data_IF_545868983042
#
_entry.id   IF_545868983042
#
_cell.length_a   1.000
_cell.length_b   1.000
_cell.length_c   1.000
_cell.angle_alpha   90.00
_cell.angle_beta   90.00
_cell.angle_gamma   90.00
#
_symmetry.space_group_name_H-M   'P 1'
#
loop_
_entity.id
_entity.type
_entity.pdbx_description
1 polymer ?
#
# COMPACT_ATOMS: atom_id res chain seq x y z
N UNK A 1 -27.88 -15.03 -7.74
CA UNK A 1 -28.48 -14.31 -6.30
C UNK A 1 -27.64 -13.84 -5.80
N UNK A 2 -27.94 -12.65 -5.32
CA UNK A 2 -26.92 -11.74 -4.82
C UNK A 2 -25.83 -12.35 -3.98
N UNK A 3 -24.86 -12.03 -4.71
CA UNK A 3 -23.57 -11.91 -4.24
C UNK A 3 -23.36 -10.99 -2.95
N UNK A 4 -23.32 -11.22 -2.12
CA UNK A 4 -22.61 -9.70 -0.73
C UNK A 4 -21.91 -9.57 -1.18
N UNK A 5 -21.34 -7.89 -1.67
CA UNK A 5 -19.99 -7.29 -2.22
C UNK A 5 -20.07 -6.93 -0.69
N UNK A 6 -19.09 -7.20 -0.10
CA UNK A 6 -18.60 -6.59 0.89
C UNK A 6 -17.20 -6.22 -0.06
N UNK A 7 -17.26 -5.29 -0.46
CA UNK A 7 -16.37 -4.18 -0.62
C UNK A 7 -15.32 -4.17 0.25
N UNK A 8 -14.14 -5.24 -0.14
CA UNK A 8 -12.93 -4.78 0.16
C UNK A 8 -12.24 -3.97 0.97
N UNK A 9 -12.72 -2.89 2.04
CA UNK A 9 -12.29 -2.13 2.40
C UNK A 9 -10.74 -2.99 2.45
N UNK A 10 -10.07 -1.49 2.38
CA UNK A 10 -8.44 -1.92 2.33
C UNK A 10 -8.18 -1.73 3.30
N UNK A 11 -8.30 -2.40 4.32
CA UNK A 11 -8.17 -2.22 5.97
C UNK A 11 -6.54 -3.04 6.48
N UNK A 12 -6.04 -2.75 7.19
CA UNK A 12 -4.64 -3.45 7.24
C UNK A 12 -4.65 -3.96 8.47
N UNK A 13 -4.39 -5.04 8.23
CA UNK A 13 -4.93 -6.24 9.75
C UNK A 13 -3.32 -6.64 9.80
N UNK A 14 -2.11 -5.82 10.41
CA UNK A 14 -1.12 -6.59 11.04
C UNK A 14 -1.05 -6.61 11.93
N UNK A 15 -0.65 -8.05 12.30
CA UNK A 15 -0.56 -9.17 13.20
C UNK A 15 0.53 -8.70 13.87
N UNK A 16 0.48 -8.42 15.83
CA UNK A 16 1.25 -8.22 16.63
C UNK A 16 1.09 -9.08 17.62
N UNK A 17 2.75 -9.61 18.19
CA UNK A 17 2.86 -10.22 19.87
C UNK A 17 2.85 -9.13 21.15
N UNK A 18 2.32 -8.58 21.79
CA UNK A 18 3.23 -8.28 22.90
C UNK A 18 2.11 -8.27 24.55
N UNK A 19 3.04 -8.68 25.27
CA UNK A 19 2.53 -8.88 26.59
C UNK A 19 2.47 -7.60 27.64
N UNK A 20 1.57 -7.56 28.56
CA UNK A 20 1.03 -6.61 29.23
C UNK A 20 1.62 -6.40 30.75
N UNK A 21 2.03 -5.70 31.79
CA UNK A 21 1.68 -5.19 33.04
C UNK A 21 2.02 -3.28 33.37
N UNK A 22 0.90 -2.78 34.03
CA UNK A 22 0.71 -1.78 34.05
C UNK A 22 1.02 -1.05 35.91
N UNK A 23 0.96 0.11 35.91
CA UNK A 23 0.86 0.50 37.40
C UNK A 23 0.69 2.41 36.98
N UNK A 24 0.30 3.01 37.90
CA UNK A 24 -0.30 4.46 37.73
C UNK A 24 1.14 5.20 38.19
N UNK A 25 0.28 6.85 37.63
CA UNK A 25 1.53 8.25 37.93
C UNK A 25 1.05 9.04 38.75
N UNK A 26 1.60 9.47 39.74
CA UNK A 26 1.22 11.05 40.15
C UNK A 26 2.25 11.77 39.35
N UNK A 27 1.27 13.15 39.19
CA UNK A 27 1.88 14.21 38.61
C UNK A 27 3.07 14.78 38.87
N UNK A 28 3.90 15.19 37.65
CA UNK A 28 5.20 16.03 38.00
C UNK A 28 5.02 17.12 37.26
N UNK A 29 5.60 18.19 37.63
CA UNK A 29 6.15 19.61 36.77
C UNK A 29 6.21 19.17 34.90
N UNK A 30 5.85 20.14 34.54
CA UNK A 30 6.17 19.60 33.07
C UNK A 30 7.47 20.74 32.37
N UNK A 31 8.38 19.76 32.14
CA UNK A 31 9.48 19.72 31.51
C UNK A 31 9.65 20.02 30.33
N UNK A 32 9.85 21.68 29.72
CA UNK A 32 10.23 21.77 28.26
C UNK A 32 10.63 20.45 27.49
N UNK A 33 9.65 20.09 26.30
CA UNK A 33 9.91 18.88 25.60
C UNK A 33 11.18 19.25 24.90
N UNK A 34 12.53 17.80 24.72
CA UNK A 34 13.86 18.00 24.16
C UNK A 34 13.43 18.84 22.42
N UNK A 35 14.43 19.56 22.25
CA UNK A 35 14.53 20.35 20.85
C UNK A 35 14.72 18.95 19.90
N UNK A 36 15.21 17.77 19.60
CA UNK A 36 15.77 16.72 18.81
C UNK A 36 15.53 15.66 19.57
N UNK A 37 15.30 14.92 19.22
CA UNK A 37 15.25 12.98 19.09
C UNK A 37 16.78 12.30 19.21
N UNK A 38 16.73 11.73 20.22
CA UNK A 38 18.22 10.45 19.87
C UNK A 38 17.32 8.96 20.08
N UNK A 39 17.84 8.21 19.58
CA UNK A 39 17.34 6.66 19.59
C UNK A 39 18.99 5.66 19.52
N UNK A 40 19.00 5.26 20.75
CA UNK A 40 19.71 4.27 20.71
C UNK A 40 19.33 2.68 21.40
N UNK A 41 19.90 1.63 20.57
CA UNK A 41 19.08 0.44 19.88
C UNK A 41 20.11 0.00 20.64
N UNK A 42 19.65 -1.40 21.51
CA UNK A 42 20.41 -2.81 21.70
C UNK A 42 19.99 -4.06 21.37
N UNK A 43 20.18 -4.54 20.39
CA UNK A 43 19.71 -5.68 19.36
C UNK A 43 20.65 -7.11 19.72
N UNK A 44 20.14 -7.76 20.30
CA UNK A 44 20.88 -9.01 20.48
C UNK A 44 20.58 -9.85 19.17
N UNK A 45 21.40 -10.89 19.53
CA UNK A 45 21.25 -12.27 17.97
C UNK A 45 21.71 -11.62 16.77
N UNK A 46 21.91 -10.42 16.54
CA UNK A 46 22.15 -10.29 14.99
C UNK A 46 23.92 -10.61 14.86
N UNK A 47 24.26 -9.85 13.92
CA UNK A 47 25.84 -9.90 13.64
C UNK A 47 26.18 -8.62 13.24
N UNK A 48 27.57 -8.11 14.37
CA UNK A 48 28.24 -7.28 14.10
C UNK A 48 27.97 -7.06 12.48
N UNK A 49 27.81 -5.19 12.25
CA UNK A 49 27.80 -4.82 10.45
C UNK A 49 26.03 -4.99 9.84
N UNK A 50 25.65 -5.43 10.67
CA UNK A 50 23.75 -5.70 10.16
C UNK A 50 23.41 -4.31 10.20
N UNK A 51 23.24 -3.98 8.65
CA UNK A 51 22.92 -2.59 8.40
C UNK A 51 21.15 -2.38 9.09
N UNK A 52 21.33 -0.64 9.65
CA UNK A 52 19.79 -0.66 10.08
C UNK A 52 19.63 0.59 9.79
N UNK A 53 18.25 0.79 9.17
CA UNK A 53 17.86 2.22 8.33
C UNK A 53 16.26 2.71 9.17
N UNK A 54 16.53 3.97 9.48
CA UNK A 54 15.50 4.49 9.30
C UNK A 54 15.12 5.22 8.36
N UNK A 55 14.14 4.15 8.24
CA UNK A 55 12.49 4.32 7.03
C UNK A 55 11.41 5.32 8.01
N UNK A 56 10.72 6.44 7.29
CA UNK A 56 9.89 6.95 7.44
C UNK A 56 8.48 5.99 7.11
N UNK A 57 7.42 5.30 7.97
CA UNK A 57 6.46 4.61 8.02
C UNK A 57 4.53 5.56 7.63
N UNK A 58 3.62 4.55 7.72
CA UNK A 58 2.33 5.52 7.67
C UNK A 58 2.28 6.31 6.77
N UNK A 59 2.96 5.84 5.43
CA UNK A 59 3.03 6.79 4.29
C UNK A 59 2.12 6.43 2.65
N UNK A 60 1.55 5.36 2.86
CA UNK A 60 0.99 4.63 1.54
C UNK A 60 1.93 4.59 0.55
N UNK A 61 3.24 4.74 0.84
CA UNK A 61 4.61 5.03 -0.11
C UNK A 61 5.59 4.12 0.15
N UNK A 62 6.18 3.35 -0.48
CA UNK A 62 7.65 3.57 -0.15
C UNK A 62 8.89 4.34 -0.19
N UNK A 63 9.30 4.76 1.07
CA UNK A 63 9.55 6.34 1.89
C UNK A 63 11.32 5.30 1.68
N UNK A 64 11.98 6.26 1.47
CA UNK A 64 13.39 6.11 1.09
C UNK A 64 14.00 6.32 2.84
N UNK A 65 15.01 5.70 3.41
CA UNK A 65 15.35 6.14 4.55
C UNK A 65 16.12 7.35 4.04
N UNK A 66 16.04 8.05 5.86
CA UNK A 66 16.53 9.48 6.49
C UNK A 66 17.44 9.39 6.86
N UNK A 67 17.80 8.12 7.31
CA UNK A 67 19.05 7.86 8.00
C UNK A 67 19.46 6.17 8.05
N UNK A 68 21.09 5.91 7.78
CA UNK A 68 21.52 4.81 8.10
C UNK A 68 22.71 4.81 8.89
N UNK A 69 22.69 2.99 9.42
CA UNK A 69 23.99 3.27 10.47
C UNK A 69 24.26 1.35 10.31
N UNK A 70 25.15 1.10 11.04
CA UNK A 70 25.47 -0.87 11.66
C UNK A 70 25.34 -1.02 12.57
N UNK A 71 25.20 -1.59 13.05
CA UNK A 71 25.31 -2.79 14.32
C UNK A 71 26.59 -2.44 14.50
N UNK A 72 26.97 -2.57 16.16
CA UNK A 72 28.43 -2.51 16.45
C UNK A 72 28.07 -2.96 18.19
N UNK A 73 28.65 -4.60 18.40
CA UNK A 73 28.16 -5.14 19.78
C UNK A 73 26.93 -5.10 19.62
N UNK A 74 25.57 -4.79 19.32
CA UNK A 74 24.03 -5.25 18.64
C UNK A 74 23.63 -3.58 19.28
N UNK A 75 24.75 -2.55 19.21
CA UNK A 75 24.46 -1.44 19.73
C UNK A 75 24.05 -0.72 18.22
N UNK A 76 23.25 0.57 18.07
CA UNK A 76 22.81 1.44 16.83
C UNK A 76 22.52 3.03 17.59
N UNK A 77 22.96 3.96 16.71
CA UNK A 77 22.59 5.31 17.62
C UNK A 77 21.78 6.30 16.46
N UNK A 78 20.58 7.13 16.33
CA UNK A 78 20.11 7.67 15.48
C UNK A 78 20.07 9.15 16.30
N UNK A 79 20.37 9.92 15.60
CA UNK A 79 19.75 11.69 16.43
C UNK A 79 19.52 12.64 14.97
N UNK A 80 18.80 13.35 15.62
CA UNK A 80 18.11 14.29 14.60
C UNK A 80 17.37 15.36 14.97
N UNK A 81 15.93 16.25 14.49
CA UNK A 81 14.99 16.89 15.06
C UNK A 81 13.82 16.46 13.76
N UNK A 82 12.92 16.87 14.91
CA UNK A 82 11.41 16.65 14.07
C UNK A 82 10.29 18.23 14.56
N UNK A 83 9.46 18.44 13.58
CA UNK A 83 8.70 19.48 13.88
C UNK A 83 7.54 18.43 14.88
N UNK A 84 7.27 17.72 14.42
CA UNK A 84 6.51 17.01 15.36
C UNK A 84 6.52 15.56 15.00
N UNK A 85 5.61 14.46 16.47
CA UNK A 85 6.16 13.32 15.95
C UNK A 85 5.78 12.58 14.67
N UNK A 86 6.68 11.15 14.62
CA UNK A 86 6.58 10.42 13.12
C UNK A 86 6.85 9.33 13.30
N UNK A 87 5.76 8.95 12.56
CA UNK A 87 6.34 7.01 12.49
C UNK A 87 7.37 6.27 11.87
N UNK A 88 8.00 5.89 12.08
CA UNK A 88 9.49 5.21 11.53
C UNK A 88 9.39 3.60 11.73
N UNK A 89 9.89 2.48 11.07
CA UNK A 89 10.65 1.58 10.80
C UNK A 89 11.93 1.67 11.23
N UNK A 90 12.57 1.07 11.82
CA UNK A 90 14.04 0.48 12.24
C UNK A 90 14.28 -0.66 11.24
N UNK A 91 14.64 -0.90 10.03
CA UNK A 91 14.87 -1.38 8.66
C UNK A 91 16.70 -2.04 9.13
N UNK A 92 16.02 -3.38 9.24
CA UNK A 92 17.72 -4.30 9.43
C UNK A 92 17.70 -5.07 8.55
N UNK A 93 19.09 -5.16 8.30
CA UNK A 93 19.45 -6.34 7.01
C UNK A 93 19.43 -6.05 5.56
N UNK A 94 19.27 -5.29 5.35
CA UNK A 94 18.46 -4.20 4.00
C UNK A 94 17.19 -5.07 3.36
N UNK A 95 15.91 -4.98 4.62
CA UNK A 95 14.88 -5.02 4.24
C UNK A 95 14.71 -6.62 5.12
N UNK A 96 15.56 -7.40 5.53
CA UNK A 96 15.14 -8.89 6.18
C UNK A 96 14.49 -8.54 7.00
N UNK A 97 13.85 -7.51 8.21
CA UNK A 97 13.18 -7.49 9.16
C UNK A 97 13.25 -5.70 9.71
N UNK A 98 12.01 -5.50 10.60
CA UNK A 98 11.59 -4.29 10.92
C UNK A 98 11.27 -4.40 12.35
N UNK A 99 11.32 -3.11 12.99
CA UNK A 99 10.74 -2.79 14.44
C UNK A 99 10.61 -1.29 14.34
N UNK A 100 8.70 -1.30 14.84
CA UNK A 100 7.89 0.06 14.35
C UNK A 100 8.52 0.96 15.38
N UNK A 101 8.32 2.11 15.50
CA UNK A 101 8.58 3.18 16.62
C UNK A 101 7.59 4.20 16.05
N UNK A 102 7.28 5.22 16.85
CA UNK A 102 6.85 6.99 16.93
C UNK A 102 7.99 7.54 17.23
N UNK A 103 8.67 8.00 17.25
CA UNK A 103 9.80 8.98 17.12
C UNK A 103 9.27 10.54 17.45
N UNK A 104 9.45 10.91 18.62
CA UNK A 104 8.86 12.26 19.23
C UNK A 104 10.71 13.19 19.65
N UNK A 105 10.93 14.38 19.85
CA UNK A 105 12.04 15.01 20.10
C UNK A 105 12.42 14.70 21.47
N UNK A 106 12.52 13.52 21.49
CA UNK A 106 13.05 12.67 23.12
C UNK A 106 14.29 11.70 22.95
N UNK A 107 14.36 11.29 24.25
CA UNK A 107 15.78 10.47 24.00
C UNK A 107 14.84 8.81 24.29
N UNK A 108 15.11 7.84 23.07
CA UNK A 108 14.03 7.31 23.04
C UNK A 108 15.07 5.65 23.06
N UNK A 109 15.24 4.46 23.64
CA UNK A 109 15.79 3.11 23.77
C UNK A 109 14.59 2.41 23.24
N UNK A 110 15.47 1.42 22.49
CA UNK A 110 14.93 0.30 21.83
C UNK A 110 15.87 -0.86 22.36
N UNK A 111 15.18 -2.12 22.70
CA UNK A 111 15.60 -3.12 22.96
C UNK A 111 14.93 -4.08 22.07
N UNK A 112 15.86 -5.54 21.70
CA UNK A 112 14.15 -6.38 21.30
C UNK A 112 16.28 -7.49 21.00
N UNK A 113 15.31 -8.96 20.82
CA UNK A 113 16.36 -10.07 20.15
C UNK A 113 15.99 -10.56 18.98
N UNK A 114 16.98 -10.71 18.15
CA UNK A 114 16.96 -10.65 16.85
C UNK A 114 17.33 -12.27 16.46
N UNK A 115 16.01 -12.27 15.70
CA UNK A 115 16.92 -14.19 15.25
C UNK A 115 16.36 -14.41 13.61
N UNK A 116 17.72 -14.64 13.03
CA UNK A 116 17.38 -14.93 11.61
C UNK A 116 17.33 -16.13 11.32
N UNK A 117 15.66 -15.92 10.61
CA UNK A 117 15.25 -17.72 9.79
C UNK A 117 16.61 -18.44 8.94
N UNK A 118 16.11 -19.93 9.03
CA UNK A 118 16.50 -20.29 7.75
C UNK A 118 16.04 -20.29 6.75
N UNK A 119 15.34 -19.52 5.88
CA UNK A 119 15.12 -19.88 5.01
C UNK A 119 15.85 -19.19 3.76
N UNK A 120 15.47 -18.84 2.33
CA UNK A 120 16.43 -18.53 1.63
C UNK A 120 16.55 -17.03 1.70
N UNK A 121 15.70 -16.30 2.26
CA UNK A 121 14.84 -15.04 2.13
C UNK A 121 16.20 -14.26 4.04
N UNK A 122 16.27 -15.26 4.75
CA UNK A 122 17.04 -15.07 5.83
C UNK A 122 16.46 -13.67 6.50
N UNK A 123 14.82 -13.84 6.65
CA UNK A 123 14.39 -13.34 7.82
C UNK A 123 14.31 -12.73 8.80
N UNK A 124 14.52 -11.76 9.09
CA UNK A 124 14.81 -11.28 10.91
C UNK A 124 13.47 -11.08 11.81
N UNK A 125 13.01 -12.06 12.62
CA UNK A 125 12.20 -11.69 13.53
C UNK A 125 12.90 -11.21 14.82
N UNK A 126 12.11 -10.22 15.47
CA UNK A 126 12.76 -9.56 16.81
C UNK A 126 11.37 -10.24 18.13
N UNK A 127 12.01 -10.66 18.81
CA UNK A 127 11.25 -10.78 20.12
C UNK A 127 11.64 -9.93 21.36
N UNK A 128 10.64 -9.97 22.58
CA UNK A 128 11.09 -9.16 23.53
C UNK A 128 11.18 -7.26 23.63
N UNK A 129 10.52 -6.84 22.39
CA UNK A 129 10.55 -5.49 21.99
C UNK A 129 10.45 -4.66 23.22
N UNK A 130 11.30 -3.87 23.51
CA UNK A 130 11.25 -2.89 24.48
C UNK A 130 11.34 -1.57 24.06
N UNK A 131 10.64 -0.52 24.09
CA UNK A 131 10.68 0.76 23.43
C UNK A 131 10.16 2.13 24.51
N UNK A 132 11.27 2.71 25.58
CA UNK A 132 10.88 3.47 25.73
C UNK A 132 11.55 4.99 25.98
N UNK A 133 11.07 5.82 26.81
CA UNK A 133 11.26 7.36 26.55
C UNK A 133 10.64 8.24 25.29
N UNK A 134 9.98 7.57 24.46
CA UNK A 134 8.66 7.89 23.75
C UNK A 134 7.38 8.05 23.90
N UNK A 135 6.78 8.95 24.74
CA UNK A 135 5.30 8.99 25.16
C UNK A 135 4.01 9.25 23.95
N UNK A 136 4.47 9.37 22.60
CA UNK A 136 4.12 9.00 21.12
C UNK A 136 3.47 7.62 20.71
N UNK A 137 4.94 6.95 21.30
CA UNK A 137 4.94 5.66 21.02
C UNK A 137 4.09 4.75 22.76
N UNK A 138 4.25 5.18 23.48
CA UNK A 138 3.15 4.75 24.33
C UNK A 138 2.22 5.02 24.37
N UNK A 139 1.75 5.77 23.83
CA UNK A 139 0.19 6.45 23.65
C UNK A 139 -0.29 5.64 22.61
N UNK A 140 0.40 5.41 20.99
CA UNK A 140 -0.23 4.93 20.00
C UNK A 140 -0.44 3.55 20.58
N UNK A 141 0.85 2.31 21.53
CA UNK A 141 0.54 1.18 21.91
C UNK A 141 -0.57 0.95 22.47
N UNK A 142 -1.00 2.07 23.80
CA UNK A 142 -2.10 2.01 24.26
C UNK A 142 -3.71 2.06 23.27
N UNK A 143 -3.32 2.85 22.41
CA UNK A 143 -4.81 3.24 21.57
C UNK A 143 -5.17 2.07 20.53
N UNK A 144 -3.92 1.19 20.77
CA UNK A 144 -4.16 0.10 19.10
C UNK A 144 -4.18 -1.24 20.19
N UNK A 145 -4.59 -1.17 21.57
CA UNK A 145 -4.35 -2.22 22.30
C UNK A 145 -5.57 -3.42 21.62
N UNK A 146 -6.56 -2.97 21.31
CA UNK A 146 -7.84 -3.57 20.76
C UNK A 146 -7.47 -4.39 19.38
N UNK A 147 -6.25 -4.32 18.87
CA UNK A 147 -5.85 -5.21 17.95
C UNK A 147 -5.76 -6.74 18.37
N UNK A 148 -5.41 -6.65 19.43
CA UNK A 148 -4.75 -8.13 20.41
C UNK A 148 -6.44 -8.99 20.21
N UNK A 149 -6.81 -7.98 20.35
CA UNK A 149 -8.91 -8.90 20.63
C UNK A 149 -9.26 -8.87 19.13
N UNK A 150 -9.07 -8.32 18.40
CA UNK A 150 -9.31 -8.81 16.76
C UNK A 150 -8.91 -9.72 16.37
N UNK A 151 -7.18 -10.18 16.73
CA UNK A 151 -6.71 -10.81 16.43
C UNK A 151 -7.04 -11.94 17.00
N UNK A 152 -7.27 -12.11 17.94
CA UNK A 152 -8.22 -13.39 19.11
C UNK A 152 -9.96 -13.39 18.30
N UNK A 153 -10.50 -12.34 18.05
CA UNK A 153 -11.38 -12.92 17.21
C UNK A 153 -11.42 -13.58 15.80
N UNK A 154 -10.36 -12.94 14.72
CA UNK A 154 -9.59 -13.56 13.64
C UNK A 154 -9.64 -15.07 13.62
N UNK A 155 -8.67 -15.35 14.60
CA UNK A 155 -8.54 -16.52 14.47
C UNK A 155 -9.77 -17.51 15.15
N UNK A 156 -10.58 -17.11 15.75
CA UNK A 156 -11.48 -17.76 16.29
C UNK A 156 -12.85 -18.31 15.45
N UNK A 157 -12.94 -17.43 14.37
CA UNK A 157 -14.04 -17.54 13.38
C UNK A 157 -13.53 -18.68 12.13
N UNK A 158 -12.20 -18.41 12.12
CA UNK A 158 -11.30 -19.36 10.99
C UNK A 158 -11.39 -20.89 11.27
N UNK A 159 -11.21 -20.89 13.02
CA UNK A 159 -11.22 -22.30 13.48
C UNK A 159 -12.34 -23.01 12.88
N UNK A 160 -11.63 -24.26 12.78
CA UNK A 160 -12.42 -25.67 12.05
C UNK A 160 -13.01 -25.34 10.51
N UNK A 161 -12.38 -23.86 10.10
CA UNK A 161 -13.00 -24.18 8.14
C UNK A 161 -12.32 -23.85 7.30
N UNK A 162 -10.51 -24.40 7.91
CA UNK A 162 -9.32 -23.99 7.25
C UNK A 162 -9.22 -25.31 5.72
N UNK A 163 -9.89 -26.47 6.20
CA UNK A 163 -9.91 -27.70 4.76
C UNK A 163 -11.25 -26.58 3.69
N UNK A 164 -12.03 -26.38 4.57
CA UNK A 164 -13.21 -26.32 3.83
C UNK A 164 -13.03 -24.99 2.83
N UNK A 165 -11.82 -23.21 3.26
CA UNK A 165 -11.24 -22.27 2.89
C UNK A 165 -10.86 -22.45 1.78
N UNK A 166 -9.94 -23.83 2.16
CA UNK A 166 -8.81 -24.28 0.80
C UNK A 166 -9.63 -24.73 -0.43
N UNK A 167 -10.76 -25.44 0.00
CA UNK A 167 -11.50 -26.27 -1.10
C UNK A 167 -11.97 -25.39 -1.68
N UNK A 168 -12.65 -24.22 -1.10
CA UNK A 168 -14.01 -23.56 -1.60
C UNK A 168 -12.85 -21.86 -2.87
N UNK A 169 -11.33 -21.92 -2.09
CA UNK A 169 -10.62 -21.09 -3.05
C UNK A 169 -10.18 -22.07 -3.85
N UNK A 170 -9.58 -23.11 -3.84
CA UNK A 170 -9.33 -24.11 -4.92
C UNK A 170 -10.34 -23.85 -6.32
N UNK A 171 -11.77 -24.13 -5.89
CA UNK A 171 -13.13 -24.26 -6.35
C UNK A 171 -12.80 -22.87 -7.35
N UNK A 172 -12.87 -21.84 -6.71
CA UNK A 172 -13.01 -20.58 -7.40
C UNK A 172 -11.65 -20.30 -8.41
N UNK A 173 -10.53 -20.59 -8.14
CA UNK A 173 -9.65 -21.36 -8.80
C UNK A 173 -9.52 -21.60 -10.14
N UNK A 174 -10.31 -22.84 -10.11
CA UNK A 174 -10.25 -23.71 -10.79
C UNK A 174 -11.53 -23.43 -11.90
N UNK A 175 -12.27 -22.11 -11.48
CA UNK A 175 -13.67 -22.05 -12.14
C UNK A 175 -14.92 -23.15 -11.73
N UNK A 176 -14.63 -23.96 -10.92
CA UNK A 176 -15.47 -24.89 -10.39
C UNK A 176 -17.12 -24.27 -9.87
N UNK A 177 -17.76 -24.23 -10.70
CA UNK A 177 -19.13 -23.42 -10.22
C UNK A 177 -19.97 -24.04 -9.04
N UNK A 178 -19.73 -25.50 -9.23
CA UNK A 178 -20.94 -26.54 -8.62
C UNK A 178 -20.09 -26.65 -7.43
N UNK A 179 -19.08 -26.85 -7.55
CA UNK A 179 -18.27 -27.10 -6.44
C UNK A 179 -18.46 -26.17 -5.17
N UNK A 180 -17.86 -24.63 -5.68
CA UNK A 180 -18.72 -23.03 -4.98
C UNK A 180 -19.82 -22.93 -4.61
N UNK A 181 -21.09 -23.34 -5.06
CA UNK A 181 -22.50 -23.10 -5.07
C UNK A 181 -22.50 -24.66 -4.29
N UNK A 182 -22.12 -25.54 -3.79
CA UNK A 182 -22.55 -26.82 -2.80
C UNK A 182 -21.78 -26.17 -1.69
N UNK A 183 -20.53 -25.71 -1.59
CA UNK A 183 -19.65 -25.46 -0.35
C UNK A 183 -20.42 -24.04 0.36
N UNK A 184 -20.69 -23.35 -0.80
CA UNK A 184 -21.73 -21.89 -0.16
C UNK A 184 -22.73 -21.71 0.19
N UNK A 185 -23.10 -23.47 0.02
CA UNK A 185 -24.65 -23.77 0.73
C UNK A 185 -24.62 -24.37 1.83
N UNK A 186 -23.10 -25.00 2.41
CA UNK A 186 -23.48 -25.67 3.23
C UNK A 186 -23.46 -24.48 4.89
N UNK A 187 -23.98 -25.14 5.71
CA UNK A 187 -24.18 -24.99 6.91
C UNK A 187 -22.79 -23.90 7.56
N UNK A 188 -21.92 -24.78 7.44
CA UNK A 188 -20.55 -24.58 7.88
C UNK A 188 -20.30 -23.11 7.15
N UNK A 189 -20.03 -22.90 5.73
CA UNK A 189 -19.99 -21.83 5.00
C UNK A 189 -20.60 -20.66 5.97
N UNK A 190 -22.07 -21.11 5.23
CA UNK A 190 -23.05 -19.82 5.90
C UNK A 190 -22.26 -19.47 7.40
N UNK A 191 -22.25 -20.14 8.32
CA UNK A 191 -22.01 -19.54 9.38
C UNK A 191 -20.37 -19.41 9.51
N UNK A 192 -20.10 -19.57 8.48
CA UNK A 192 -18.58 -18.92 8.65
C UNK A 192 -18.68 -17.43 7.98
N UNK A 193 -19.51 -17.34 7.02
CA UNK A 193 -19.48 -15.78 6.35
C UNK A 193 -20.74 -15.08 6.92
N UNK A 194 -21.50 -15.20 8.23
CA UNK A 194 -21.98 -14.79 9.03
C UNK A 194 -21.01 -14.19 10.05
N UNK A 195 -20.18 -14.86 10.57
CA UNK A 195 -18.92 -14.79 11.40
C UNK A 195 -17.53 -13.59 10.67
N UNK A 196 -17.66 -14.18 9.69
CA UNK A 196 -16.90 -13.16 9.00
C UNK A 196 -17.54 -11.56 8.49
N UNK A 197 -18.43 -11.89 8.33
CA UNK A 197 -19.38 -10.46 8.52
C UNK A 197 -19.62 -9.56 9.76
N UNK A 198 -19.53 -10.28 10.33
CA UNK A 198 -19.56 -9.66 11.95
C UNK A 198 -18.33 -9.07 12.63
N UNK A 199 -17.06 -9.80 11.88
CA UNK A 199 -15.85 -9.62 12.11
C UNK A 199 -15.27 -8.02 11.54
N UNK A 200 -15.82 -8.25 10.37
CA UNK A 200 -15.80 -7.00 9.34
C UNK A 200 -16.48 -5.89 10.03
N UNK A 201 -17.74 -6.18 10.32
CA UNK A 201 -18.31 -4.72 10.81
C UNK A 201 -17.49 -4.23 12.22
N UNK A 202 -17.24 -5.36 13.13
CA UNK A 202 -16.47 -4.96 14.24
C UNK A 202 -15.05 -4.02 14.10
N UNK A 203 -14.42 -4.58 13.22
CA UNK A 203 -13.35 -3.77 12.51
C UNK A 203 -13.26 -2.55 12.24
N UNK A 204 -14.43 -2.34 10.86
CA UNK A 204 -14.75 -1.38 10.84
C UNK A 204 -15.03 -0.21 11.84
N UNK A 205 -16.21 -0.63 13.06
CA UNK A 205 -16.56 0.55 14.08
C UNK A 205 -15.07 0.39 14.75
N UNK A 206 -14.48 -0.48 15.14
CA UNK A 206 -13.54 0.21 15.85
C UNK A 206 -12.93 0.93 15.18
N UNK A 207 -12.35 0.87 14.10
CA UNK A 207 -11.65 1.73 13.06
C UNK A 207 -12.09 3.28 12.92
N UNK A 208 -13.69 3.21 12.78
CA UNK A 208 -13.85 4.79 12.79
C UNK A 208 -13.83 5.19 13.86
N UNK A 209 -14.52 4.59 15.27
CA UNK A 209 -14.82 5.30 16.66
C UNK A 209 -13.15 5.40 17.05
N UNK A 210 -11.80 4.78 16.54
CA UNK A 210 -10.35 5.63 17.08
C UNK A 210 -10.30 6.66 15.80
N UNK A 211 -10.46 6.79 14.54
CA UNK A 211 -10.27 7.77 14.23
C UNK A 211 -11.30 9.08 14.68
N UNK A 212 -12.26 9.02 14.74
CA UNK A 212 -13.10 9.94 15.36
C UNK A 212 -13.17 10.29 16.22
N UNK A 213 -12.46 9.40 17.76
CA UNK A 213 -12.14 10.00 18.95
C UNK A 213 -10.87 11.64 18.58
N UNK A 214 -10.16 11.02 18.02
CA UNK A 214 -9.14 11.97 17.59
C UNK A 214 -9.13 12.85 16.38
N UNK A 215 -10.04 13.36 16.08
CA UNK A 215 -10.69 14.52 14.81
C UNK A 215 -9.99 16.01 15.30
N UNK A 216 -9.42 16.40 16.52
CA UNK A 216 -9.25 17.60 16.66
C UNK A 216 -7.01 17.73 16.77
N UNK A 217 -6.85 16.42 16.46
CA UNK A 217 -5.77 16.68 16.43
C UNK A 217 -4.76 15.47 15.62
N UNK A 218 -3.41 15.87 15.48
CA UNK A 218 -2.70 14.83 13.83
C UNK A 218 -2.42 13.20 14.41
N UNK A 219 -3.24 12.61 15.35
CA UNK A 219 -3.66 11.53 15.59
C UNK A 219 -4.99 10.86 14.88
N UNK A 220 -5.77 11.92 14.51
CA UNK A 220 -6.82 11.49 13.99
C UNK A 220 -6.37 10.99 11.94
N UNK A 221 -5.96 11.71 11.12
CA UNK A 221 -5.15 11.77 10.51
C UNK A 221 -4.22 10.62 10.60
N UNK A 222 -3.58 10.29 11.32
CA UNK A 222 -2.12 9.12 11.93
C UNK A 222 -2.75 8.07 11.50
N UNK A 223 -3.93 7.75 12.28
CA UNK A 223 -5.25 6.52 12.47
C UNK A 223 -5.58 6.08 11.68
N UNK A 224 -5.58 7.18 10.62
CA UNK A 224 -6.37 7.16 9.37
C UNK A 224 -5.49 6.18 8.37
N UNK A 225 -4.58 6.79 8.26
CA UNK A 225 -3.27 6.89 7.33
C UNK A 225 -2.69 4.84 7.87
N UNK A 226 -3.10 4.61 9.19
CA UNK A 226 -2.44 3.73 9.32
C UNK A 226 -3.58 1.89 9.87
N UNK A 227 -4.61 2.25 9.48
CA UNK A 227 -5.14 1.11 9.58
C UNK A 227 -6.53 0.66 8.07
N UNK A 228 -6.22 2.16 7.19
CA UNK A 228 -6.51 2.08 6.06
C UNK A 228 -5.22 1.34 5.43
N UNK A 229 -5.12 0.97 4.22
CA UNK A 229 -3.86 0.47 3.29
C UNK A 229 -4.08 0.82 2.34
N UNK A 230 -5.55 2.13 1.75
CA UNK A 230 -4.77 3.01 0.67
C UNK A 230 -6.41 3.67 0.89
N UNK A 231 -6.95 4.55 0.14
CA UNK A 231 -7.87 5.34 0.55
C UNK A 231 -8.41 5.29 -0.61
N UNK A 232 -9.92 5.50 -0.69
CA UNK A 232 -11.39 5.74 -1.81
C UNK A 232 -11.98 6.84 -1.58
N UNK A 233 -12.81 6.79 -2.52
CA UNK A 233 -13.58 8.46 -2.35
C UNK A 233 -14.81 8.42 -0.80
N UNK A 234 -15.02 7.00 -0.76
CA UNK A 234 -15.78 6.84 0.35
C UNK A 234 -14.90 7.32 1.86
N UNK A 235 -13.96 7.38 2.49
CA UNK A 235 -13.51 8.26 3.09
C UNK A 235 -13.62 9.55 3.35
N UNK A 236 -13.71 10.44 2.29
CA UNK A 236 -13.34 11.82 2.19
C UNK A 236 -14.23 12.42 3.22
N UNK A 237 -16.08 12.15 3.41
CA UNK A 237 -16.81 12.24 4.99
C UNK A 237 -16.42 12.78 6.11
N UNK A 238 -15.16 11.03 6.65
CA UNK A 238 -14.65 11.14 7.72
C UNK A 238 -13.53 12.32 7.73
N UNK A 239 -12.87 12.77 6.55
CA UNK A 239 -11.88 13.38 6.68
C UNK A 239 -12.35 14.87 7.02
N UNK A 240 -13.16 15.08 6.21
CA UNK A 240 -14.08 16.49 6.37
C UNK A 240 -14.04 16.61 7.92
N UNK A 241 -14.36 16.18 8.26
CA UNK A 241 -14.79 15.85 9.72
C UNK A 241 -13.64 16.49 10.85
N UNK A 242 -12.40 16.67 10.41
CA UNK A 242 -11.30 16.88 10.99
C UNK A 242 -11.00 18.27 11.16
N UNK A 243 -10.81 18.75 12.38
CA UNK A 243 -10.56 19.80 12.49
C UNK A 243 -9.31 20.86 11.33
N UNK A 244 -9.06 21.94 11.32
CA UNK A 244 -7.67 22.44 10.50
C UNK A 244 -6.49 22.19 11.15
N UNK A 245 -6.29 22.03 12.52
CA UNK A 245 -5.02 21.55 13.03
C UNK A 245 -4.34 20.21 12.51
N UNK A 246 -5.84 19.34 12.34
CA UNK A 246 -5.87 17.86 12.33
C UNK A 246 -5.03 18.17 10.90
N UNK A 247 -6.19 18.62 9.85
CA UNK A 247 -5.84 18.45 8.42
C UNK A 247 -4.02 19.15 8.29
N UNK A 248 -3.97 20.18 8.83
CA UNK A 248 -2.37 20.88 8.47
C UNK A 248 -1.76 19.80 9.16
N UNK A 249 -1.68 19.15 9.72
CA UNK A 249 -0.62 18.02 10.09
C UNK A 249 0.12 17.94 8.83
N UNK A 250 1.39 16.61 9.22
CA UNK A 250 1.97 15.98 8.14
C UNK A 250 1.27 14.95 7.68
N UNK A 251 0.22 14.18 8.76
CA UNK A 251 -0.45 12.64 8.20
C UNK A 251 -2.05 13.42 7.33
N UNK A 252 -2.30 14.45 8.12
CA UNK A 252 -3.61 15.69 7.98
C UNK A 252 -3.23 15.61 5.77
N UNK A 253 -2.03 16.26 5.85
CA UNK A 253 -1.63 16.48 4.28
C UNK A 253 -0.92 15.24 3.36
N UNK A 254 -0.80 14.27 3.96
CA UNK A 254 -0.75 12.93 3.31
C UNK A 254 -1.98 12.25 2.84
N UNK A 255 -2.78 11.97 4.07
CA UNK A 255 -4.52 12.04 3.92
C UNK A 255 -5.19 12.74 2.61
N UNK A 256 -5.14 14.07 2.72
CA UNK A 256 -5.61 15.26 1.80
C UNK A 256 -5.24 14.75 0.26
N UNK A 257 -3.61 14.43 0.29
CA UNK A 257 -2.91 14.40 -1.22
C UNK A 257 -3.26 12.49 -1.53
N UNK A 258 -4.04 12.20 -0.57
CA UNK A 258 -4.38 10.46 -1.41
C UNK A 258 -5.40 10.61 -1.25
N UNK A 259 -6.50 11.23 -0.72
CA UNK A 259 -8.25 11.63 -1.02
C UNK A 259 -8.04 12.59 -2.29
N UNK A 260 -7.77 13.48 -2.84
CA UNK A 260 -7.90 14.37 -3.12
C UNK A 260 -5.91 14.39 -4.29
N UNK A 261 -5.96 13.34 -4.66
CA UNK A 261 -5.01 13.65 -5.95
C UNK A 261 -5.07 14.23 -6.95
N UNK A 262 -3.92 15.22 -7.06
CA UNK A 262 -4.71 16.30 -7.89
C UNK A 262 -4.48 15.43 -9.67
N UNK A 263 -4.84 15.88 -10.36
CA UNK A 263 -5.27 14.99 -11.19
C UNK A 263 -4.53 16.18 -12.81
N UNK A 264 -3.87 15.05 -13.07
CA UNK A 264 -2.89 15.16 -14.31
C UNK A 264 -3.16 15.11 -15.60
N UNK A 265 -4.77 15.76 -15.31
CA UNK A 265 -4.74 16.11 -16.96
C UNK A 265 -4.54 17.78 -17.37
N UNK A 266 -4.10 17.97 -18.48
CA UNK A 266 -3.86 19.58 -18.58
C UNK A 266 -2.34 19.52 -18.60
N UNK A 267 -1.57 18.27 -18.08
CA UNK A 267 -0.07 18.15 -17.43
C UNK A 267 0.55 17.34 -18.46
N UNK A 268 1.96 17.75 -19.01
CA UNK A 268 2.68 17.05 -20.22
C UNK A 268 3.18 15.47 -19.78
N UNK A 269 2.80 14.72 -19.96
CA UNK A 269 3.57 13.26 -20.43
C UNK A 269 5.02 13.68 -19.97
N UNK A 270 5.69 13.11 -18.55
CA UNK A 270 7.23 12.86 -18.35
C UNK A 270 8.11 12.24 -19.71
N UNK A 271 9.44 13.09 -20.25
CA UNK A 271 10.20 12.36 -20.89
C UNK A 271 10.75 11.35 -20.15
N UNK A 272 10.37 10.02 -19.73
CA UNK A 272 10.78 8.84 -19.42
C UNK A 272 11.13 8.03 -20.51
N UNK A 273 12.56 7.02 -20.50
CA UNK A 273 12.75 6.16 -21.18
C UNK A 273 12.82 4.79 -20.08
N UNK A 274 12.14 3.57 -20.93
CA UNK A 274 11.94 2.57 -20.09
C UNK A 274 12.54 1.39 -20.97
N UNK A 275 12.72 0.30 -20.98
CA UNK A 275 13.05 -0.81 -21.18
C UNK A 275 12.07 -1.45 -22.32
N UNK A 276 11.66 -1.96 -23.35
CA UNK A 276 10.71 -2.40 -23.89
C UNK A 276 10.92 -4.06 -23.86
N UNK A 277 10.07 -5.18 -24.32
CA UNK A 277 9.82 -6.97 -23.90
C UNK A 277 11.33 -6.97 -24.69
N UNK A 278 12.15 -6.58 -25.53
CA UNK A 278 13.51 -7.18 -25.92
C UNK A 278 14.72 -6.11 -25.34
N UNK A 279 14.39 -5.50 -24.21
CA UNK A 279 15.46 -5.26 -23.41
C UNK A 279 15.91 -3.45 -23.93
N UNK A 280 15.20 -3.07 -25.06
CA UNK A 280 15.77 -2.13 -25.84
C UNK A 280 15.28 -1.08 -25.02
N UNK A 281 16.43 0.16 -24.90
CA UNK A 281 15.58 1.52 -24.24
C UNK A 281 14.65 2.16 -25.16
N UNK A 282 13.72 2.23 -25.09
CA UNK A 282 12.52 3.48 -25.70
C UNK A 282 12.13 4.63 -24.91
N UNK A 283 12.40 5.37 -25.22
CA UNK A 283 11.73 7.01 -24.59
C UNK A 283 10.06 7.16 -25.27
N UNK A 284 9.03 7.65 -24.34
CA UNK A 284 8.11 7.90 -24.55
C UNK A 284 8.07 9.29 -25.88
N UNK A 285 8.97 9.70 -25.92
CA UNK A 285 9.01 10.91 -27.32
C UNK A 285 9.54 10.06 -28.33
N UNK A 286 9.70 8.95 -28.87
CA UNK A 286 9.78 8.32 -29.78
C UNK A 286 7.93 7.19 -29.95
N UNK A 287 7.79 6.88 -29.02
CA UNK A 287 6.65 6.18 -29.03
C UNK A 287 5.61 6.97 -29.47
N UNK A 288 5.58 8.03 -28.79
CA UNK A 288 4.32 9.21 -29.09
C UNK A 288 4.40 10.21 -30.21
N UNK A 289 5.76 10.00 -31.28
CA UNK A 289 5.97 10.22 -32.35
C UNK A 289 5.01 10.22 -33.56
N UNK A 290 4.45 11.18 -34.17
CA UNK A 290 3.63 10.81 -35.51
C UNK A 290 1.91 10.53 -35.02
N UNK A 291 1.73 10.15 -33.66
CA UNK A 291 0.47 9.56 -33.05
C UNK A 291 -0.06 10.79 -32.69
N UNK A 292 -1.45 10.99 -32.74
CA UNK A 292 -2.57 11.84 -32.17
C UNK A 292 -3.34 11.49 -31.16
N UNK A 293 -3.46 10.37 -30.43
CA UNK A 293 -3.42 9.85 -29.52
C UNK A 293 -3.13 8.76 -28.73
N UNK A 294 -2.80 8.79 -27.41
CA UNK A 294 -2.00 7.63 -27.55
C UNK A 294 -2.17 7.65 -25.34
N UNK A 295 -2.89 5.73 -25.50
CA UNK A 295 -3.09 5.34 -24.35
C UNK A 295 -2.17 4.72 -23.57
N UNK A 296 -1.71 5.36 -22.03
CA UNK A 296 -0.69 5.11 -21.14
C UNK A 296 -1.42 4.43 -20.32
N UNK A 297 -1.44 2.83 -20.35
CA UNK A 297 -1.67 1.78 -19.63
C UNK A 297 -0.87 1.33 -18.34
N UNK A 298 -1.09 1.27 -17.38
CA UNK A 298 0.09 0.57 -16.07
C UNK A 298 -1.21 -0.85 -15.98
N UNK A 299 -0.28 -1.60 -16.00
CA UNK A 299 -0.54 -3.47 -15.58
C UNK A 299 0.25 -4.03 -15.06
N UNK A 300 0.09 -5.28 -14.64
CA UNK A 300 1.24 -6.29 -14.19
C UNK A 300 0.70 -7.30 -14.58
N UNK A 301 1.60 -8.60 -14.64
CA UNK A 301 1.12 -9.73 -15.03
C UNK A 301 0.33 -10.41 -13.72
N UNK A 302 0.73 -10.38 -12.89
CA UNK A 302 -0.36 -10.55 -11.38
C UNK A 302 -1.56 -9.85 -11.18
N UNK A 303 -2.16 -8.73 -11.83
CA UNK A 303 -3.19 -8.16 -12.21
C UNK A 303 -4.65 -8.76 -13.11
N UNK A 304 -5.31 -9.82 -12.52
CA UNK A 304 -6.55 -9.89 -12.85
C UNK A 304 -7.23 -9.40 -13.39
N UNK A 305 -7.67 -7.84 -13.22
CA UNK A 305 -8.44 -7.13 -13.67
C UNK A 305 -7.91 -6.44 -15.10
N UNK A 306 -6.91 -6.02 -14.85
CA UNK A 306 -5.63 -5.44 -15.80
C UNK A 306 -5.99 -6.26 -16.89
N UNK A 307 -5.38 -8.04 -16.76
CA UNK A 307 -5.54 -8.85 -17.70
C UNK A 307 -7.03 -8.91 -18.56
N UNK A 308 -7.92 -8.82 -17.74
CA UNK A 308 -9.60 -8.83 -18.30
C UNK A 308 -9.58 -7.55 -19.82
N UNK A 309 -8.87 -6.48 -19.45
CA UNK A 309 -9.43 -5.68 -19.73
C UNK A 309 -8.82 -5.87 -21.31
N UNK A 310 -7.31 -6.62 -21.47
CA UNK A 310 -6.22 -6.42 -22.56
C UNK A 310 -7.60 -6.62 -23.43
N UNK A 311 -8.50 -7.45 -23.96
CA UNK A 311 -9.25 -7.80 -25.34
C UNK A 311 -10.35 -6.32 -25.88
N UNK A 312 -10.87 -5.45 -24.79
CA UNK A 312 -10.99 -4.52 -25.03
C UNK A 312 -10.40 -3.70 -25.60
N UNK A 313 -9.26 -3.58 -24.76
CA UNK A 313 -7.66 -2.06 -25.55
C UNK A 313 -7.14 -3.00 -27.32
N UNK A 314 -7.47 -4.51 -27.23
CA UNK A 314 -7.38 -4.97 -28.65
C UNK A 314 -8.60 -4.04 -29.37
N UNK A 315 -9.15 -4.60 -29.50
CA UNK A 315 -10.58 -4.28 -30.05
C UNK A 315 -10.10 -2.39 -30.45
N UNK A 316 -10.21 -1.68 -29.55
CA UNK A 316 -9.62 -0.44 -29.85
C UNK A 316 -8.60 0.17 -30.30
N UNK A 317 -7.54 -0.91 -30.23
CA UNK A 317 -6.15 -0.83 -31.20
C UNK A 317 -6.42 -1.04 -32.85
N UNK A 318 -7.19 -1.89 -32.97
CA UNK A 318 -7.57 -2.54 -34.32
C UNK A 318 -8.46 -1.75 -35.20
N UNK A 319 -9.41 -1.12 -33.85
CA UNK A 319 -10.09 -0.07 -35.06
C UNK A 319 -9.53 1.73 -34.83
N UNK A 320 -8.63 1.70 -33.90
CA UNK A 320 -7.97 3.42 -34.21
C UNK A 320 -6.77 3.53 -34.46
N UNK A 321 -5.75 2.22 -34.72
CA UNK A 321 -4.42 2.69 -34.59
C UNK A 321 -3.96 3.11 -36.50
N UNK A 322 -4.72 2.64 -37.17
CA UNK A 322 -4.22 3.50 -38.76
C UNK A 322 -5.08 4.88 -38.69
N UNK A 323 -6.30 5.12 -37.54
CA UNK A 323 -6.44 6.64 -37.21
C UNK A 323 -5.28 7.35 -36.26
N UNK A 324 -4.41 7.14 -36.18
CA UNK A 324 -3.34 7.65 -35.25
C UNK A 324 -3.43 7.61 -33.92
N UNK A 325 -4.30 6.54 -33.08
CA UNK A 325 -4.32 6.07 -31.99
C UNK A 325 -2.95 4.58 -31.51
N UNK A 326 -1.90 5.17 -30.51
CA UNK A 326 -0.83 3.98 -29.94
C UNK A 326 -1.55 3.58 -28.97
N UNK A 327 -0.85 2.33 -28.19
CA UNK A 327 -1.47 1.97 -26.77
C UNK A 327 0.47 2.14 -26.18
N UNK A 328 0.69 2.39 -24.76
CA UNK A 328 1.87 1.89 -24.60
C UNK A 328 1.40 1.15 -22.88
N UNK A 329 1.59 0.36 -22.91
CA UNK A 329 1.49 -0.49 -21.73
C UNK A 329 2.77 -0.37 -21.02
N UNK A 330 2.73 0.12 -19.55
CA UNK A 330 3.88 0.05 -18.57
C UNK A 330 3.70 -1.16 -17.51
N UNK A 331 4.07 -1.99 -17.91
CA UNK A 331 4.31 -3.05 -16.39
C UNK A 331 4.88 -3.01 -15.28
N UNK A 332 4.02 -2.88 -14.24
CA UNK A 332 4.71 -2.37 -12.16
C UNK A 332 5.19 -3.79 -12.05
N UNK A 333 5.50 -4.91 -12.77
CA UNK A 333 5.87 -5.79 -12.04
C UNK A 333 7.30 -5.86 -11.85
N UNK A 334 7.70 -6.66 -10.84
CA UNK A 334 9.34 -7.20 -10.25
C UNK A 334 9.48 -8.12 -10.86
N UNK A 335 9.03 -9.41 -11.21
CA UNK A 335 9.88 -10.02 -11.88
C UNK A 335 9.68 -9.98 -12.94
N UNK A 336 10.79 -9.93 -13.77
CA UNK A 336 10.75 -9.68 -15.53
C UNK A 336 10.45 -10.62 -16.35
N UNK A 337 10.67 -12.13 -15.52
CA UNK A 337 10.26 -13.23 -16.32
C UNK A 337 8.98 -13.44 -16.07
N UNK A 338 8.32 -13.45 -14.93
CA UNK A 338 6.76 -13.53 -14.83
C UNK A 338 5.88 -12.10 -16.32
N UNK A 339 6.56 -11.48 -16.29
CA UNK A 339 6.23 -10.25 -17.18
C UNK A 339 6.06 -10.66 -18.71
N UNK A 340 7.40 -11.49 -18.69
CA UNK A 340 7.62 -11.53 -20.33
C UNK A 340 6.90 -13.10 -20.71
N UNK A 341 6.27 -13.84 -19.95
CA UNK A 341 5.64 -15.14 -19.64
C UNK A 341 4.17 -14.37 -20.09
N UNK A 342 3.76 -13.33 -19.30
CA UNK A 342 2.33 -12.46 -19.41
C UNK A 342 2.24 -12.06 -21.21
N UNK A 343 3.45 -11.24 -21.53
CA UNK A 343 3.27 -10.86 -22.77
C UNK A 343 3.45 -12.09 -24.07
N UNK A 344 4.02 -13.37 -23.65
CA UNK A 344 3.35 -14.12 -24.61
C UNK A 344 2.27 -14.90 -24.53
N UNK A 345 1.67 -14.65 -23.09
CA UNK A 345 -0.12 -15.26 -23.22
C UNK A 345 -0.99 -14.58 -23.95
N UNK A 346 -0.62 -12.90 -23.25
CA UNK A 346 -1.27 -11.76 -23.73
C UNK A 346 -1.42 -11.30 -25.04
N UNK A 347 -0.39 -11.62 -25.75
CA UNK A 347 -0.08 -11.46 -27.17
C UNK A 347 -0.79 -9.85 -27.56
N UNK A 348 0.40 -8.56 -27.32
CA UNK A 348 0.06 -7.48 -27.21
C UNK A 348 0.36 -6.68 -28.30
N UNK A 349 -0.06 -6.34 -29.60
CA UNK A 349 0.43 -5.90 -30.39
C UNK A 349 1.00 -4.44 -30.56
N UNK A 350 0.81 -3.96 -29.36
CA UNK A 350 1.98 -2.64 -29.19
C UNK A 350 2.72 -2.45 -28.22
N UNK A 351 2.95 -0.96 -27.87
CA UNK A 351 4.64 -1.39 -27.21
C UNK A 351 4.26 -1.35 -25.93
N UNK A 352 5.38 -2.52 -25.27
CA UNK A 352 5.09 -3.18 -23.85
C UNK A 352 6.51 -2.59 -23.19
N UNK A 353 6.38 -1.61 -21.96
CA UNK A 353 7.78 -1.54 -21.27
C UNK A 353 7.58 -1.73 -19.93
N UNK A 354 8.98 -1.80 -18.88
CA UNK A 354 8.86 -2.15 -17.75
C UNK A 354 9.11 -1.31 -16.82
N UNK A 355 8.49 -0.90 -16.22
CA UNK A 355 8.72 0.40 -15.29
C UNK A 355 9.73 0.36 -14.47
N UNK A 356 10.76 1.22 -14.01
CA UNK A 356 11.93 1.29 -13.31
C UNK A 356 11.59 1.99 -12.26
N UNK A 357 10.33 1.84 -11.10
CA UNK A 357 9.63 2.51 -10.15
C UNK A 357 9.46 3.38 -10.07
N UNK A 358 9.96 4.56 -10.84
CA UNK A 358 10.17 6.01 -11.11
C UNK A 358 8.72 6.48 -11.70
N UNK A 359 8.55 5.90 -13.32
CA UNK A 359 7.77 6.08 -13.82
C UNK A 359 5.67 6.25 -13.38
N UNK A 360 5.56 4.72 -12.77
CA UNK A 360 4.14 4.95 -11.75
C UNK A 360 4.33 5.64 -11.17
N UNK A 361 5.13 6.03 -10.30
CA UNK A 361 5.05 7.39 -9.41
C UNK A 361 5.03 8.53 -9.84
N UNK A 362 5.67 8.88 -10.90
CA UNK A 362 5.19 10.18 -11.46
C UNK A 362 3.95 10.33 -12.01
N UNK A 363 3.04 9.12 -12.27
CA UNK A 363 1.88 9.58 -12.45
C UNK A 363 1.17 8.88 -11.69
N UNK A 364 1.60 8.85 -10.52
CA UNK A 364 0.86 8.78 -8.83
C UNK A 364 -0.27 7.40 -9.48
N UNK A 365 0.46 6.60 -9.82
CA UNK A 365 -0.29 5.30 -9.99
C UNK A 365 -0.15 4.71 -8.36
N UNK A 366 -1.41 4.52 -8.10
CA UNK A 366 -1.67 3.99 -6.44
C UNK A 366 -2.34 2.26 -6.96
N UNK A 367 -2.83 2.05 -7.83
CA UNK A 367 -3.61 1.15 -8.06
C UNK A 367 -3.74 0.85 -9.44
N UNK A 368 -3.57 -0.67 -9.91
CA UNK A 368 -3.99 -1.04 -11.38
C UNK A 368 -5.40 -1.77 -11.40
N UNK A 369 -5.14 -1.97 -12.79
CA UNK A 369 -5.06 -1.31 -13.69
C UNK A 369 -5.12 0.45 -13.78
N UNK A 370 -4.62 1.36 -13.96
CA UNK A 370 -4.76 3.00 -14.33
C UNK A 370 -4.31 3.47 -16.03
N UNK A 371 -4.79 3.72 -16.36
CA UNK A 371 -4.71 4.70 -17.61
C UNK A 371 -5.12 6.19 -18.11
N UNK A 372 -4.04 6.97 -18.72
CA UNK A 372 -3.99 8.16 -19.40
C UNK A 372 -4.62 7.96 -20.72
N UNK A 373 -4.98 9.48 -21.42
CA UNK A 373 -5.07 9.64 -22.85
C UNK A 373 -4.06 10.71 -22.80
N UNK A 374 -3.60 10.30 -24.01
CA UNK A 374 -2.28 12.05 -24.05
C UNK A 374 -2.52 12.02 -25.13
N UNK A 375 -2.96 13.37 -25.97
CA UNK A 375 -2.70 14.01 -27.28
C UNK A 375 -1.23 14.10 -27.83
N UNK A 376 -1.12 14.91 -29.61
CA UNK A 376 -0.54 14.54 -29.95
C UNK A 376 1.22 15.98 -29.54
N UNK A 377 0.61 16.21 -28.23
CA UNK A 377 1.75 17.47 -28.20
C UNK A 377 2.22 16.51 -26.33
N UNK A 378 1.93 15.69 -26.16
CA UNK A 378 2.24 14.28 -24.91
C UNK A 378 1.13 15.30 -24.06
N UNK A 379 0.29 16.11 -24.08
CA UNK A 379 -0.28 16.79 -22.71
C UNK A 379 -1.77 15.56 -22.51
N UNK A 380 -1.70 15.47 -21.28
CA UNK A 380 -2.82 14.23 -20.44
C UNK A 380 -3.88 15.15 -20.80
N UNK A 381 -5.37 14.71 -21.92
CA UNK A 381 -6.60 14.93 -21.91
C UNK A 381 -7.42 13.95 -21.12
N UNK A 382 -7.21 13.01 -20.37
CA UNK A 382 -8.16 12.15 -20.11
C UNK A 382 -7.58 10.89 -18.89
N UNK A 383 -8.18 10.65 -17.88
CA UNK A 383 -7.58 9.08 -17.23
C UNK A 383 -8.71 8.14 -16.70
N UNK A 384 -8.22 6.89 -16.70
CA UNK A 384 -9.01 6.38 -15.92
C UNK A 384 -9.98 5.16 -17.39
N UNK A 385 -10.12 5.56 -18.70
CA UNK A 385 -10.50 5.25 -19.59
C UNK A 385 -10.00 3.83 -20.03
N UNK A 386 -11.24 2.88 -19.68
CA UNK A 386 -11.72 1.57 -20.61
C UNK A 386 -12.86 1.27 -20.89
N UNK A 387 -12.41 0.42 -21.66
CA UNK A 387 -13.65 -0.45 -21.81
C UNK A 387 -14.85 0.52 -23.30
N UNK A 388 -16.25 0.21 -22.33
CA UNK A 388 -16.99 1.17 -23.73
C UNK A 388 -17.09 3.07 -23.56
N UNK A 389 -16.05 3.07 -22.67
CA UNK A 389 -15.40 4.27 -22.51
C UNK A 389 -14.71 4.67 -22.77
N UNK A 390 -13.32 4.32 -23.25
CA UNK A 390 -12.70 4.13 -23.96
C UNK A 390 -13.14 4.45 -25.43
N UNK A 391 -13.87 3.72 -26.10
CA UNK A 391 -14.05 3.51 -27.26
C UNK A 391 -14.67 4.91 -27.55
N UNK A 392 -15.72 5.12 -26.67
CA UNK A 392 -16.60 6.24 -26.89
C UNK A 392 -16.00 7.66 -27.54
N UNK A 393 -14.84 7.83 -26.05
CA UNK A 393 -13.80 9.13 -26.29
C UNK A 393 -13.21 8.69 -27.80
N UNK A 394 -12.52 7.46 -27.91
CA UNK A 394 -11.62 7.93 -29.71
C UNK A 394 -12.70 7.89 -30.51
N UNK A 395 -13.79 7.28 -30.76
CA UNK A 395 -14.90 7.39 -30.95
C UNK A 395 -15.05 9.48 -31.92
N UNK A 396 -15.31 9.82 -30.37
CA UNK A 396 -15.07 11.66 -30.69
C UNK A 396 -13.84 12.05 -30.83
N UNK A 397 -12.83 11.80 -30.92
CA UNK A 397 -11.39 12.23 -31.25
C UNK A 397 -10.78 11.94 -32.19
N UNK A 398 -11.21 10.78 -32.77
CA UNK A 398 -10.92 10.26 -33.83
C UNK A 398 -11.80 10.33 -35.29
N UNK A 399 -12.59 11.46 -34.88
CA UNK A 399 -13.85 11.43 -36.06
C UNK A 399 -13.14 11.37 -37.41
N UNK A 400 -13.81 10.23 -37.99
CA UNK A 400 -12.93 10.25 -39.41
C UNK A 400 -14.04 11.21 -40.41
#
# INVERSE_FOLDING_TARGET
MNTIKYKVLGLCVCLFVISNNGIAQKKKAIALAPASYSIEGNITGLADGTTVQLTPGATHSSESPVAETTLKEGKFTFTGKLNEPRFFYLVFGKNKGYIHLIVENSKIKVTADGEVSKSEDERINFKNEVITGSKSNDYYKKETAFKAELNKDYENYHKGTEELGKLYSKARTSGNKKLIDSIGNSPEWKKFEADEKAFFTKVQKTTTDLIAKHKTTWWGPFFMMTQYSYFTPDQKPLFEQFSETAKKSYYGQLVDKDLNPKSLIGTSVANFGLKDKDGKACTAKEIVAGKKYILIDFWASWCGPCRKEIPNLKTAYSEYADKGFEILSISIDKDEKAWQKALGIEKMPWHNLLDDDKVSKSFNVKTIPATYLVDSKGIIISDNLRGAELEAKLKELLKS
#
